data_IF_872199806402
#
_entry.id   IF_872199806402
#
_cell.length_a   1.000
_cell.length_b   1.000
_cell.length_c   1.000
_cell.angle_alpha   90.00
_cell.angle_beta   90.00
_cell.angle_gamma   90.00
#
_symmetry.space_group_name_H-M   'P 1'
#
loop_
_entity.id
_entity.type
_entity.pdbx_description
1 polymer ?
#
# COMPACT_ATOMS: atom_id res chain seq x y z
N UNK A 1 16.68 -6.25 10.49
CA UNK A 1 16.53 -7.90 9.23
C UNK A 1 17.52 -8.19 8.96
N UNK A 2 17.70 -9.53 8.92
CA UNK A 2 18.46 -10.63 8.91
C UNK A 2 19.12 -10.22 7.23
N UNK A 3 20.43 -9.40 6.94
CA UNK A 3 21.34 -9.60 6.27
C UNK A 3 21.59 -10.77 5.68
N UNK A 4 22.50 -10.58 4.74
CA UNK A 4 22.92 -12.23 4.28
C UNK A 4 24.70 -12.15 4.68
N UNK A 5 24.66 -11.40 5.79
CA UNK A 5 26.50 -11.62 6.53
C UNK A 5 26.10 -11.62 8.46
N UNK A 6 25.34 -12.43 8.52
CA UNK A 6 25.46 -13.61 10.11
C UNK A 6 25.14 -11.92 11.18
N UNK A 7 24.89 -10.55 10.79
CA UNK A 7 24.51 -9.55 11.65
C UNK A 7 23.27 -8.93 11.88
N UNK A 8 22.85 -8.81 13.07
CA UNK A 8 21.64 -8.54 13.39
C UNK A 8 21.39 -6.43 13.51
N UNK A 9 21.22 -5.65 12.07
CA UNK A 9 21.11 -4.81 12.17
C UNK A 9 19.87 -3.95 12.41
N UNK A 10 20.18 -2.93 12.81
CA UNK A 10 18.57 -2.26 13.60
C UNK A 10 18.78 -1.03 12.69
N UNK A 11 17.23 -0.68 12.21
CA UNK A 11 16.87 0.56 11.63
C UNK A 11 16.84 1.61 12.59
N UNK A 12 16.47 2.87 12.61
CA UNK A 12 16.37 3.81 14.05
C UNK A 12 15.01 3.68 14.24
N UNK A 13 14.51 4.05 13.11
CA UNK A 13 12.98 4.08 13.10
C UNK A 13 12.33 3.35 11.33
N UNK A 14 11.01 2.53 11.94
CA UNK A 14 10.59 1.75 10.64
C UNK A 14 9.33 1.84 10.71
N UNK A 15 8.56 2.71 9.66
CA UNK A 15 7.35 2.55 9.42
C UNK A 15 6.76 2.01 8.19
N UNK A 16 6.14 0.63 9.05
CA UNK A 16 5.19 -0.46 7.73
C UNK A 16 3.88 -0.30 7.71
N UNK A 17 3.06 0.51 6.45
CA UNK A 17 1.62 0.51 6.13
C UNK A 17 1.35 -0.55 4.85
N UNK A 18 0.77 -1.51 4.78
CA UNK A 18 0.18 -2.07 3.44
C UNK A 18 2.04 -2.33 3.05
N UNK A 19 2.31 -2.24 1.88
CA UNK A 19 3.18 -2.54 0.97
C UNK A 19 4.25 -1.22 1.32
N UNK A 20 3.83 -0.29 1.48
CA UNK A 20 5.21 0.51 2.29
C UNK A 20 5.68 0.45 3.25
N UNK A 21 6.99 0.39 3.35
CA UNK A 21 8.30 0.39 4.08
C UNK A 21 8.75 1.34 4.14
N UNK A 22 8.94 2.01 5.10
CA UNK A 22 10.00 3.21 5.27
C UNK A 22 10.81 3.45 6.20
N UNK A 23 12.24 3.38 6.02
CA UNK A 23 13.42 3.35 6.87
C UNK A 23 13.65 5.01 7.18
N UNK A 24 13.48 5.26 8.68
CA UNK A 24 14.20 6.99 8.98
C UNK A 24 15.26 6.60 9.46
N UNK A 25 16.35 7.15 9.01
CA UNK A 25 17.84 6.62 9.94
C UNK A 25 17.99 8.38 10.31
N UNK A 26 18.57 8.76 11.59
CA UNK A 26 18.92 9.88 12.32
C UNK A 26 20.93 9.85 12.34
N UNK A 27 21.34 10.65 11.40
CA UNK A 27 22.63 10.36 10.71
C UNK A 27 23.19 11.14 11.97
N UNK A 28 24.35 10.87 13.42
CA UNK A 28 24.96 12.05 13.80
C UNK A 28 26.37 12.57 13.35
N UNK A 29 26.29 14.15 13.04
CA UNK A 29 27.61 14.65 12.74
C UNK A 29 28.22 15.14 14.03
N UNK A 30 29.59 14.31 13.99
CA UNK A 30 29.93 14.96 15.33
C UNK A 30 31.94 13.94 15.39
N UNK A 31 32.86 13.89 16.17
CA UNK A 31 33.90 13.32 16.18
C UNK A 31 33.67 12.14 16.02
N UNK A 32 32.60 11.16 15.81
CA UNK A 32 32.63 10.04 15.47
C UNK A 32 32.37 9.86 14.02
N UNK A 33 32.22 11.08 13.02
CA UNK A 33 31.80 10.89 11.61
C UNK A 33 33.21 11.02 10.86
N UNK A 34 34.25 11.68 11.35
CA UNK A 34 35.24 11.83 10.97
C UNK A 34 36.11 10.70 11.63
N UNK A 35 35.89 9.63 12.38
CA UNK A 35 36.91 8.56 12.80
C UNK A 35 36.14 7.83 12.37
N UNK A 36 35.09 7.69 11.03
CA UNK A 36 34.19 6.64 10.54
C UNK A 36 35.57 6.09 9.38
N UNK A 37 35.98 5.09 9.76
CA UNK A 37 36.46 4.20 8.47
C UNK A 37 36.17 3.98 6.91
N UNK A 38 36.85 4.11 6.05
CA UNK A 38 36.50 4.11 4.28
C UNK A 38 35.35 2.97 4.50
N UNK A 39 35.76 1.46 4.96
CA UNK A 39 35.04 0.58 5.24
C UNK A 39 33.53 0.78 5.46
N UNK A 40 33.53 1.18 7.20
CA UNK A 40 32.02 1.58 7.50
C UNK A 40 31.14 2.57 6.71
N UNK A 41 31.91 3.55 6.03
CA UNK A 41 31.41 4.53 4.96
C UNK A 41 31.02 3.59 3.67
N UNK A 42 31.08 2.66 3.18
CA UNK A 42 30.96 2.02 2.52
C UNK A 42 30.22 1.08 2.49
N UNK A 43 29.96 0.26 3.80
CA UNK A 43 29.16 -0.47 4.28
C UNK A 43 27.94 0.20 4.40
N UNK A 44 27.63 1.75 5.06
CA UNK A 44 26.31 2.11 4.84
C UNK A 44 25.68 2.53 4.06
N UNK A 45 26.68 2.32 2.64
CA UNK A 45 25.87 3.17 1.06
C UNK A 45 25.90 1.51 0.70
N UNK A 46 25.99 0.29 0.71
CA UNK A 46 25.72 -0.84 0.37
C UNK A 46 24.82 -1.56 1.13
N UNK A 47 24.59 -1.12 2.40
CA UNK A 47 23.14 -1.45 2.95
C UNK A 47 22.16 -0.15 2.41
N UNK A 48 22.22 1.05 2.39
CA UNK A 48 21.27 1.80 2.06
C UNK A 48 20.56 0.88 0.38
N UNK A 49 21.30 0.65 0.06
CA UNK A 49 21.06 0.00 -1.69
C UNK A 49 20.47 -1.40 -1.53
N UNK A 50 20.57 -2.42 -0.64
CA UNK A 50 20.13 -3.19 -0.31
C UNK A 50 18.59 -3.00 -0.06
N UNK A 51 18.51 -1.92 1.36
CA UNK A 51 16.92 -1.86 1.37
C UNK A 51 16.24 -1.07 0.25
N UNK A 52 16.71 -0.32 -0.66
CA UNK A 52 16.44 0.31 -1.88
C UNK A 52 15.97 -0.67 -2.70
N UNK A 53 16.48 -2.00 -3.17
CA UNK A 53 16.45 -3.27 -3.81
C UNK A 53 15.38 -3.88 -3.26
N UNK A 54 15.31 -3.98 -1.87
CA UNK A 54 14.04 -4.94 -0.97
C UNK A 54 12.69 -3.53 -0.74
N UNK A 55 12.71 -2.74 -1.42
CA UNK A 55 11.43 -1.86 -1.35
C UNK A 55 11.44 -1.13 -0.91
N UNK A 56 12.58 -0.86 0.67
CA UNK A 56 12.18 0.50 1.17
C UNK A 56 12.21 1.90 0.39
N UNK A 57 12.02 2.77 1.33
CA UNK A 57 11.84 4.10 0.95
C UNK A 57 12.79 4.27 2.37
N UNK A 58 13.56 5.53 1.72
CA UNK A 58 14.17 5.80 3.44
C UNK A 58 14.74 7.44 3.45
N UNK A 59 14.42 7.79 4.50
CA UNK A 59 14.68 9.23 4.87
C UNK A 59 15.63 9.46 5.91
N UNK A 60 16.80 10.30 5.79
CA UNK A 60 17.93 10.08 6.47
C UNK A 60 17.64 11.91 7.08
N UNK A 61 17.88 12.12 8.09
CA UNK A 61 17.91 13.19 9.08
C UNK A 61 18.93 13.39 9.91
N UNK A 62 19.78 14.81 9.77
CA UNK A 62 21.11 14.90 10.87
C UNK A 62 20.49 14.85 11.96
N UNK A 63 21.23 14.37 12.81
CA UNK A 63 21.04 14.59 14.55
C UNK A 63 20.57 15.93 14.65
N UNK A 64 21.62 16.99 14.37
CA UNK A 64 21.44 18.46 14.23
C UNK A 64 19.89 18.85 13.18
N UNK A 65 19.67 18.36 12.04
CA UNK A 65 18.25 18.60 11.37
C UNK A 65 16.98 18.31 12.57
N UNK A 66 16.86 17.21 13.30
CA UNK A 66 16.29 16.50 14.51
C UNK A 66 15.80 17.82 15.46
N UNK A 67 17.56 17.93 16.01
CA UNK A 67 17.51 19.01 17.46
C UNK A 67 17.30 20.56 16.79
N UNK A 68 17.64 20.92 15.57
CA UNK A 68 17.48 22.42 15.54
C UNK A 68 16.81 22.89 14.74
N UNK A 69 16.05 21.78 13.72
CA UNK A 69 15.23 22.24 12.92
C UNK A 69 13.78 21.13 12.79
N UNK A 70 12.99 20.65 13.77
CA UNK A 70 12.61 19.63 13.71
C UNK A 70 10.68 19.89 12.96
N UNK A 71 10.71 20.75 12.83
CA UNK A 71 9.54 21.72 11.77
C UNK A 71 9.63 21.19 10.61
N UNK A 72 11.07 21.56 10.09
CA UNK A 72 11.32 20.88 8.59
C UNK A 72 11.24 19.92 8.64
N UNK A 73 12.10 18.55 9.51
CA UNK A 73 11.62 17.46 9.39
C UNK A 73 10.03 16.65 9.43
N UNK A 74 9.59 17.26 10.56
CA UNK A 74 8.04 17.02 10.12
C UNK A 74 7.43 17.28 9.15
N UNK A 75 7.66 18.42 8.19
CA UNK A 75 7.43 18.92 6.81
C UNK A 75 7.57 18.05 5.63
N UNK A 76 8.99 17.52 5.73
CA UNK A 76 9.28 16.41 5.19
C UNK A 76 8.41 15.47 5.62
N UNK A 77 8.24 14.74 6.65
CA UNK A 77 7.90 13.27 6.82
C UNK A 77 6.44 13.53 6.37
N UNK A 78 5.36 14.77 6.74
CA UNK A 78 4.20 15.21 6.12
C UNK A 78 4.11 14.98 4.55
N UNK A 79 4.70 15.65 3.82
CA UNK A 79 5.04 15.11 2.38
C UNK A 79 5.39 14.07 1.67
N UNK A 80 6.43 12.99 2.46
CA UNK A 80 6.53 12.18 2.31
C UNK A 80 5.08 10.92 2.88
N UNK A 81 4.09 11.00 3.98
CA UNK A 81 3.11 10.41 4.15
C UNK A 81 1.74 10.92 3.15
N UNK A 82 1.61 12.19 2.70
CA UNK A 82 0.71 12.80 1.91
C UNK A 82 0.96 11.89 0.28
N UNK A 83 2.25 11.95 0.00
CA UNK A 83 2.79 11.38 -0.95
C UNK A 83 2.17 9.86 -1.28
N UNK A 84 2.60 9.05 -0.29
CA UNK A 84 2.80 7.63 -0.03
C UNK A 84 1.58 7.50 0.75
N UNK A 85 1.04 8.01 1.26
CA UNK A 85 -0.26 7.68 2.09
C UNK A 85 -1.53 8.52 1.70
N UNK A 86 -1.60 9.38 0.87
CA UNK A 86 -2.90 10.64 0.40
C UNK A 86 -3.58 9.46 -0.29
N UNK A 87 -3.17 8.53 -1.43
CA UNK A 87 -3.84 7.46 -2.23
C UNK A 87 -4.44 6.88 -1.37
N UNK A 88 -3.62 6.33 -0.02
CA UNK A 88 -4.30 5.01 0.79
C UNK A 88 -5.11 5.61 1.64
N UNK A 89 -5.81 6.29 2.22
CA UNK A 89 -7.12 7.30 2.60
C UNK A 89 -8.14 6.19 2.64
N UNK A 90 -7.89 5.10 1.05
CA UNK A 90 -8.91 4.22 1.16
C UNK A 90 -9.04 3.24 2.36
N UNK A 91 -9.46 3.20 3.25
CA UNK A 91 -10.14 2.28 4.55
C UNK A 91 -9.13 0.88 4.31
N UNK A 92 -8.85 0.33 5.30
CA UNK A 92 -9.04 -1.33 5.44
C UNK A 92 -10.21 -1.90 5.32
N UNK A 93 -10.85 -2.17 4.13
CA UNK A 93 -12.37 -2.34 3.11
C UNK A 93 -12.11 -3.64 3.85
N UNK A 94 -12.01 -4.55 4.96
CA UNK A 94 -12.39 -6.07 5.25
C UNK A 94 -14.05 -6.12 4.71
N UNK A 95 -12.81 -7.55 3.42
CA UNK A 95 -13.94 -7.74 2.35
C UNK A 95 -14.47 -9.26 3.28
N UNK A 96 -16.13 -9.21 3.34
CA UNK A 96 -16.77 -9.93 3.57
C UNK A 96 -16.67 -11.26 2.43
N UNK A 97 -17.14 -12.51 3.28
CA UNK A 97 -16.87 -13.86 1.79
C UNK A 97 -17.70 -13.76 0.43
N UNK A 98 -18.51 -12.68 0.26
CA UNK A 98 -19.70 -12.47 -0.96
C UNK A 98 -18.67 -11.66 -1.51
N UNK A 99 -18.19 -10.52 -1.00
CA UNK A 99 -17.31 -9.32 -1.51
C UNK A 99 -15.63 -10.57 -2.14
N UNK A 100 -15.39 -10.87 -1.63
CA UNK A 100 -14.41 -12.07 -2.67
C UNK A 100 -14.27 -12.62 -3.29
N UNK A 101 -15.85 -14.07 -3.36
CA UNK A 101 -16.14 -14.27 -4.54
C UNK A 101 -16.50 -13.78 -5.71
N UNK A 102 -17.30 -12.51 -5.40
CA UNK A 102 -17.41 -11.48 -6.55
C UNK A 102 -16.20 -10.69 -7.04
N UNK A 103 -15.63 -11.28 -6.18
CA UNK A 103 -13.83 -10.10 -6.57
C UNK A 103 -13.30 -11.33 -7.44
N UNK A 104 -13.34 -12.54 -6.76
CA UNK A 104 -12.43 -13.61 -7.73
C UNK A 104 -12.86 -14.01 -8.91
N UNK A 105 -14.40 -13.95 -8.97
CA UNK A 105 -15.49 -14.48 -10.38
C UNK A 105 -14.85 -13.00 -11.57
N UNK A 106 -14.67 -11.79 -11.12
CA UNK A 106 -14.54 -10.52 -12.01
C UNK A 106 -13.37 -10.94 -12.14
N UNK A 107 -12.17 -11.28 -11.72
CA UNK A 107 -10.77 -11.50 -12.00
C UNK A 107 -11.00 -12.43 -13.25
N UNK A 108 -11.61 -13.19 -13.26
CA UNK A 108 -11.12 -14.75 -14.15
C UNK A 108 -12.19 -15.00 -15.41
N UNK A 109 -13.27 -13.05 -15.67
CA UNK A 109 -13.94 -13.10 -16.31
C UNK A 109 -13.41 -11.36 -17.58
N UNK A 110 -13.37 -12.07 -18.85
CA UNK A 110 -13.00 -11.01 -19.74
C UNK A 110 -13.68 -9.95 -20.13
N UNK A 111 -14.94 -9.64 -19.03
CA UNK A 111 -15.86 -8.49 -19.19
C UNK A 111 -16.53 -8.34 -18.11
N UNK A 112 -17.42 -7.04 -18.28
CA UNK A 112 -17.51 -6.74 -16.83
C UNK A 112 -18.83 -7.51 -16.36
N UNK A 113 -19.18 -7.62 -15.28
CA UNK A 113 -20.10 -8.53 -14.55
C UNK A 113 -21.11 -7.45 -14.30
N UNK A 114 -22.21 -8.52 -14.47
CA UNK A 114 -23.60 -8.41 -14.75
C UNK A 114 -24.39 -9.17 -13.45
N UNK A 115 -25.54 -7.89 -13.05
CA UNK A 115 -26.69 -8.70 -11.78
C UNK A 115 -26.73 -10.22 -12.13
N UNK A 116 -27.18 -11.26 -13.23
CA UNK A 116 -27.35 -12.49 -13.45
C UNK A 116 -26.11 -12.92 -13.38
N UNK A 117 -24.85 -12.56 -13.44
CA UNK A 117 -23.24 -13.20 -12.82
C UNK A 117 -23.61 -12.98 -11.76
N UNK A 118 -23.84 -12.40 -10.52
CA UNK A 118 -23.69 -12.45 -9.08
C UNK A 118 -25.12 -13.17 -9.04
N UNK A 119 -26.32 -13.31 -9.49
CA UNK A 119 -27.40 -14.17 -9.23
C UNK A 119 -26.73 -15.50 -9.19
N UNK A 120 -25.98 -15.83 -10.44
CA UNK A 120 -25.54 -17.53 -10.36
C UNK A 120 -24.26 -17.83 -9.57
N UNK A 121 -23.70 -17.37 -9.49
CA UNK A 121 -22.56 -16.85 -8.48
C UNK A 121 -22.63 -17.30 -7.18
N UNK A 122 -24.13 -16.93 -6.31
CA UNK A 122 -24.25 -17.03 -5.09
C UNK A 122 -25.37 -17.50 -5.05
N UNK A 123 -25.87 -18.23 -5.73
CA UNK A 123 -27.29 -18.71 -5.82
C UNK A 123 -28.52 -17.81 -5.26
N UNK A 124 -28.39 -16.77 -5.68
CA UNK A 124 -29.31 -15.46 -5.24
C UNK A 124 -30.11 -15.09 -5.75
N UNK A 125 -31.57 -14.80 -6.12
CA UNK A 125 -32.35 -13.96 -6.14
C UNK A 125 -32.16 -12.50 -7.02
N UNK A 126 -32.47 -11.86 -8.14
CA UNK A 126 -32.08 -10.55 -8.65
C UNK A 126 -32.04 -9.18 -7.93
N UNK A 127 -33.11 -9.42 -7.23
CA UNK A 127 -33.20 -8.23 -5.94
C UNK A 127 -31.74 -8.35 -5.21
N UNK A 128 -31.34 -9.47 -4.44
CA UNK A 128 -30.37 -9.35 -3.64
C UNK A 128 -28.82 -9.56 -4.33
N UNK A 129 -29.21 -9.86 -5.54
CA UNK A 129 -27.99 -9.40 -5.94
C UNK A 129 -27.23 -8.18 -6.95
N UNK A 130 -28.66 -7.49 -7.12
CA UNK A 130 -28.51 -5.81 -7.20
C UNK A 130 -28.06 -4.99 -6.15
N UNK A 131 -28.38 -5.66 -4.71
CA UNK A 131 -28.38 -4.87 -3.65
C UNK A 131 -26.59 -5.52 -3.01
N UNK A 132 -26.09 -6.88 -3.27
CA UNK A 132 -24.71 -6.67 -3.57
C UNK A 132 -23.80 -6.04 -4.17
N UNK A 133 -24.33 -5.99 -5.50
CA UNK A 133 -23.24 -5.11 -6.49
C UNK A 133 -23.38 -3.76 -6.52
N UNK A 134 -24.74 -3.34 -5.92
CA UNK A 134 -24.74 -1.64 -4.98
C UNK A 134 -24.15 -1.62 -3.91
N UNK A 135 -24.03 -2.16 -2.86
CA UNK A 135 -23.23 -2.22 -1.49
C UNK A 135 -21.65 -1.99 -2.32
N UNK A 136 -21.46 -2.91 -3.10
CA UNK A 136 -19.86 -2.72 -3.36
C UNK A 136 -19.36 -1.94 -4.14
N UNK A 137 -20.64 -1.27 -5.31
CA UNK A 137 -20.36 0.30 -5.64
C UNK A 137 -20.26 1.23 -4.88
N UNK A 138 -21.33 1.11 -3.36
CA UNK A 138 -20.90 2.17 -2.53
C UNK A 138 -19.78 2.12 -1.76
N UNK A 139 -18.82 0.99 -1.90
CA UNK A 139 -18.05 0.14 -0.68
C UNK A 139 -16.10 1.00 -2.11
N UNK A 140 -16.84 1.34 -3.52
CA UNK A 140 -15.91 1.69 -4.21
C UNK A 140 -14.78 0.11 -4.53
N UNK A 141 -15.45 -1.06 -4.67
CA UNK A 141 -14.85 -2.12 -5.03
C UNK A 141 -15.61 -2.32 -6.72
N UNK A 142 -16.76 -1.67 -6.99
CA UNK A 142 -17.07 -1.87 -8.10
C UNK A 142 -17.00 -0.25 -8.82
N UNK A 143 -16.76 0.04 -10.12
CA UNK A 143 -17.69 0.66 -11.11
C UNK A 143 -18.07 0.54 -12.38
N UNK A 144 -19.76 1.20 -12.51
CA UNK A 144 -20.16 0.96 -13.88
C UNK A 144 -19.43 1.08 -14.89
N UNK A 145 -19.76 -0.22 -15.77
CA UNK A 145 -18.48 -0.52 -17.08
C UNK A 145 -19.07 0.90 -18.31
N UNK A 146 -20.58 1.36 -18.20
CA UNK A 146 -20.64 2.24 -18.78
C UNK A 146 -21.47 3.59 -18.59
N UNK A 147 -21.68 4.75 -19.38
CA UNK A 147 -22.27 5.86 -18.88
C UNK A 147 -23.63 6.23 -18.94
N UNK A 148 -24.56 4.90 -19.17
CA UNK A 148 -25.29 5.07 -19.25
C UNK A 148 -26.14 5.47 -17.52
N UNK A 149 -26.76 6.61 -17.03
CA UNK A 149 -27.13 7.09 -15.68
C UNK A 149 -28.51 6.35 -15.80
N UNK A 150 -29.47 5.75 -16.60
CA UNK A 150 -30.91 5.06 -16.53
C UNK A 150 -30.75 3.77 -15.70
N UNK A 151 -29.83 2.92 -16.62
CA UNK A 151 -29.61 1.62 -16.06
C UNK A 151 -28.26 1.18 -16.26
N UNK A 152 -27.94 0.70 -15.10
CA UNK A 152 -26.23 0.04 -14.76
C UNK A 152 -26.36 -1.09 -15.61
N UNK A 153 -26.32 -1.70 -16.73
CA UNK A 153 -25.96 -3.28 -17.28
C UNK A 153 -24.85 -4.01 -16.94
N UNK A 154 -24.05 -3.28 -16.39
CA UNK A 154 -22.58 -4.53 -15.98
C UNK A 154 -21.51 -3.16 -15.25
N UNK A 155 -20.55 -3.81 -14.66
CA UNK A 155 -19.90 -3.25 -13.36
C UNK A 155 -18.30 -3.95 -13.72
N UNK A 156 -17.41 -2.80 -13.69
CA UNK A 156 -15.57 -3.37 -13.93
C UNK A 156 -15.68 -3.67 -12.09
N UNK A 157 -14.16 -4.31 -12.09
CA UNK A 157 -13.26 -4.07 -10.82
C UNK A 157 -13.16 -2.71 -10.65
N UNK A 158 -12.64 -1.54 -9.60
CA UNK A 158 -12.14 -0.58 -9.32
C UNK A 158 -10.73 -0.80 -8.87
N UNK A 159 -9.69 -0.11 -9.37
CA UNK A 159 -8.55 -0.63 -9.46
C UNK A 159 -8.14 -0.55 -8.13
N UNK A 160 -8.50 -0.05 -7.26
CA UNK A 160 -8.20 -0.24 -5.41
C UNK A 160 -8.95 -1.76 -4.86
N UNK A 161 -9.91 -2.21 -5.59
CA UNK A 161 -10.14 -3.85 -5.20
C UNK A 161 -9.53 -4.44 -5.56
N UNK A 162 -8.85 -4.36 -6.79
CA UNK A 162 -7.54 -5.09 -7.62
C UNK A 162 -6.37 -5.78 -6.35
N UNK A 163 -5.90 -4.20 -6.10
CA UNK A 163 -5.17 -4.23 -4.96
C UNK A 163 -5.40 -4.54 -3.69
N UNK A 164 -6.25 -4.61 -3.35
CA UNK A 164 -6.49 -5.16 -2.22
C UNK A 164 -6.87 -6.68 -1.58
N UNK A 165 -7.25 -6.89 -3.73
CA UNK A 165 -7.32 -9.08 -3.68
C UNK A 165 -6.16 -9.54 -3.33
N UNK A 166 -5.02 -8.34 -4.10
CA UNK A 166 -4.06 -9.30 -3.97
C UNK A 166 -2.93 -9.39 -2.86
N UNK A 167 -3.24 -7.95 -2.30
CA UNK A 167 -2.68 -7.98 -0.57
C UNK A 167 -3.41 -8.76 0.17
N UNK A 168 -4.38 -9.48 0.06
CA UNK A 168 -5.39 -10.67 1.06
C UNK A 168 -4.92 -12.31 0.71
N UNK A 169 -4.58 -12.61 -0.72
CA UNK A 169 -4.66 -13.70 -1.20
C UNK A 169 -2.75 -14.00 -1.74
N UNK A 170 -2.10 -13.38 -0.61
CA UNK A 170 -0.21 -13.29 -1.02
C UNK A 170 -0.45 -13.36 0.57
#
# INVERSE_FOLDING_TARGET
MKDFRDGTRFLDFTFMRHSLKLAIEIDGYGPHASQMSRNQFSDQWIRQNHLVIDGWKILHFSYDDVKDRPRMCEQILQQFMGRFLGRDASTYVKLNYVEKEVIRFALNIDRAIKPNDVSALLDVGSRKSYQVLKAMTDKSLLKPAGSGRKCIRGYNLHEQAQAIWEKNNH
#
